data_IF_216305644031
#
_entry.id   IF_216305644031
#
_cell.length_a   1.000
_cell.length_b   1.000
_cell.length_c   1.000
_cell.angle_alpha   90.00
_cell.angle_beta   90.00
_cell.angle_gamma   90.00
#
_symmetry.space_group_name_H-M   'P 1'
#
loop_
_entity.id
_entity.type
_entity.pdbx_description
1 polymer ?
#
# COMPACT_ATOMS: atom_id res chain seq x y z
N UNK A 1 -25.37 -7.66 6.49
CA UNK A 1 -23.87 -6.74 6.72
C UNK A 1 -23.35 -7.73 5.78
N UNK A 2 -22.54 -7.41 4.48
CA UNK A 2 -21.06 -7.89 3.80
C UNK A 2 -19.90 -7.99 4.07
N UNK A 3 -18.88 -8.69 4.59
CA UNK A 3 -18.09 -8.35 5.17
C UNK A 3 -16.96 -9.26 4.46
N UNK A 4 -16.98 -10.39 3.30
CA UNK A 4 -15.97 -10.95 3.41
C UNK A 4 -16.12 -10.94 1.51
N UNK A 5 -15.25 -11.57 0.63
CA UNK A 5 -15.02 -11.54 -0.43
C UNK A 5 -16.61 -11.91 -1.20
N UNK A 6 -16.83 -13.29 -0.58
CA UNK A 6 -17.89 -14.25 -1.20
C UNK A 6 -19.26 -12.97 -1.00
N UNK A 7 -19.15 -12.40 0.38
CA UNK A 7 -20.55 -11.95 0.36
C UNK A 7 -20.65 -10.88 -0.51
N UNK A 8 -19.59 -9.67 -0.69
CA UNK A 8 -19.52 -8.87 -2.15
C UNK A 8 -20.00 -9.01 -3.10
N UNK A 9 -19.30 -10.58 -3.62
CA UNK A 9 -18.81 -10.48 -5.28
C UNK A 9 -19.83 -11.94 -5.81
N UNK A 10 -20.92 -12.05 -4.85
CA UNK A 10 -21.95 -13.46 -4.43
C UNK A 10 -21.06 -14.80 -5.18
N UNK A 11 -20.09 -14.83 -5.09
CA UNK A 11 -19.49 -16.40 -5.25
C UNK A 11 -19.48 -17.21 -3.92
N UNK A 12 -19.72 -18.53 -4.08
CA UNK A 12 -19.34 -19.57 -3.10
C UNK A 12 -18.45 -19.40 -2.01
N UNK A 13 -18.64 -19.76 -1.23
CA UNK A 13 -16.90 -19.90 -0.26
C UNK A 13 -16.48 -21.57 -0.32
N UNK A 14 -16.79 -22.40 -1.21
CA UNK A 14 -16.88 -23.73 -1.86
C UNK A 14 -16.00 -23.80 -2.76
N UNK A 15 -16.46 -22.69 -3.74
CA UNK A 15 -15.24 -22.29 -5.14
C UNK A 15 -14.16 -21.45 -4.87
N UNK A 16 -14.05 -20.30 -3.81
CA UNK A 16 -13.01 -20.10 -2.93
C UNK A 16 -12.09 -20.77 -2.85
N UNK A 17 -12.11 -22.18 -1.91
CA UNK A 17 -11.61 -22.95 -1.02
C UNK A 17 -11.38 -24.07 -2.17
N UNK A 18 -12.01 -24.39 -2.83
CA UNK A 18 -11.61 -25.24 -3.91
C UNK A 18 -10.61 -24.57 -4.93
N UNK A 19 -10.57 -22.90 -5.22
CA UNK A 19 -9.57 -22.34 -6.33
C UNK A 19 -8.19 -22.33 -5.43
N UNK A 20 -8.76 -22.41 -3.98
CA UNK A 20 -7.05 -22.61 -2.75
C UNK A 20 -6.98 -20.63 -2.88
N UNK A 21 -7.93 -20.06 -2.83
CA UNK A 21 -8.04 -18.19 -2.71
C UNK A 21 -8.55 -18.19 -1.33
N UNK A 22 -7.87 -17.16 -0.60
CA UNK A 22 -8.47 -16.72 0.81
C UNK A 22 -9.63 -16.14 1.18
N UNK A 23 -10.38 -16.44 1.93
CA UNK A 23 -11.90 -15.31 1.78
C UNK A 23 -11.33 -13.96 2.92
N UNK A 24 -10.91 -12.70 2.38
CA UNK A 24 -10.77 -11.78 2.70
C UNK A 24 -11.74 -10.91 3.39
N UNK A 25 -11.66 -9.91 4.52
CA UNK A 25 -12.50 -9.29 4.57
C UNK A 25 -12.12 -7.81 4.08
N UNK A 26 -13.27 -7.53 3.24
CA UNK A 26 -12.32 -6.37 2.34
C UNK A 26 -13.26 -5.15 3.44
N UNK A 27 -13.55 -4.80 4.35
CA UNK A 27 -13.43 -3.85 5.35
C UNK A 27 -12.30 -4.03 6.24
N UNK A 28 -11.91 -5.06 6.68
CA UNK A 28 -10.69 -5.16 7.71
C UNK A 28 -9.55 -5.50 7.19
N UNK A 29 -9.19 -6.58 6.38
CA UNK A 29 -7.75 -6.97 5.82
C UNK A 29 -7.65 -5.87 4.56
N UNK A 30 -8.59 -4.69 3.44
CA UNK A 30 -8.10 -4.23 2.86
C UNK A 30 -6.82 -3.48 2.97
N UNK A 31 -6.91 -2.54 4.11
CA UNK A 31 -5.60 -1.60 4.25
C UNK A 31 -4.44 -2.18 4.48
N UNK A 32 -4.09 -3.54 4.49
CA UNK A 32 -3.14 -4.66 4.75
C UNK A 32 -2.83 -4.58 3.28
N UNK A 33 -3.79 -5.19 2.38
CA UNK A 33 -3.64 -5.49 0.82
C UNK A 33 -3.13 -4.25 0.03
N UNK A 34 -3.33 -3.15 0.17
CA UNK A 34 -3.00 -1.97 -0.39
C UNK A 34 -1.80 -1.71 -0.58
N UNK A 35 -1.06 -2.52 -1.10
CA UNK A 35 0.38 -2.15 -1.16
C UNK A 35 0.98 -1.16 -2.17
N UNK A 36 1.04 0.47 -1.64
CA UNK A 36 1.05 1.58 -2.78
C UNK A 36 2.01 1.39 -3.71
N UNK A 37 3.28 0.58 -3.69
CA UNK A 37 4.11 -0.36 -4.62
C UNK A 37 3.28 -0.54 -5.67
N UNK A 38 2.44 -1.31 -5.58
CA UNK A 38 1.42 -1.97 -6.71
C UNK A 38 0.95 -1.00 -8.05
N UNK A 39 0.71 0.28 -7.29
CA UNK A 39 0.55 0.65 -8.36
C UNK A 39 0.72 1.05 -9.82
N UNK A 40 1.88 0.36 -9.95
CA UNK A 40 2.91 -0.04 -11.50
C UNK A 40 2.06 -0.60 -11.94
N UNK A 41 1.52 -1.59 -11.59
CA UNK A 41 0.54 -2.60 -12.60
C UNK A 41 -0.37 -2.31 -12.75
N UNK A 42 -1.08 -0.71 -12.67
CA UNK A 42 -2.40 0.10 -13.62
C UNK A 42 -2.12 0.85 -14.14
N UNK A 43 -2.89 0.59 -15.16
CA UNK A 43 -3.08 1.36 -16.53
C UNK A 43 -3.45 3.00 -16.80
N UNK A 44 -3.61 3.60 -15.10
CA UNK A 44 -4.57 4.45 -15.10
C UNK A 44 -3.10 4.95 -14.99
N UNK A 45 -2.97 7.06 -15.35
CA UNK A 45 -2.04 7.45 -15.16
C UNK A 45 -1.83 8.09 -14.09
N UNK A 46 -2.73 8.43 -13.63
CA UNK A 46 -2.91 9.12 -11.75
C UNK A 46 -2.21 8.16 -10.71
N UNK A 47 -2.28 6.79 -11.03
CA UNK A 47 -1.42 5.81 -10.47
C UNK A 47 0.23 5.66 -10.85
N UNK A 48 0.10 5.54 -12.09
CA UNK A 48 1.53 5.36 -12.62
C UNK A 48 2.38 6.97 -12.09
N UNK A 49 1.62 8.17 -12.43
CA UNK A 49 2.38 9.64 -11.58
C UNK A 49 2.84 8.86 -10.26
N UNK A 50 1.51 8.68 -9.53
CA UNK A 50 1.83 8.69 -7.77
C UNK A 50 3.04 7.40 -7.73
N UNK A 51 2.88 6.48 -8.69
CA UNK A 51 4.44 5.21 -8.15
C UNK A 51 5.56 5.92 -8.76
N UNK A 52 5.65 6.71 -9.97
CA UNK A 52 7.25 7.25 -10.15
C UNK A 52 7.33 8.79 -9.30
N UNK A 53 6.51 9.19 -8.21
CA UNK A 53 6.78 10.42 -7.37
C UNK A 53 7.14 9.31 -5.58
N UNK A 54 6.93 7.73 -6.02
CA UNK A 54 7.29 7.20 -4.91
C UNK A 54 8.39 6.97 -5.02
N UNK A 55 9.10 6.23 -5.96
CA UNK A 55 10.43 5.89 -6.57
C UNK A 55 11.36 7.18 -6.30
N UNK A 56 10.76 8.38 -6.82
CA UNK A 56 11.62 9.27 -6.49
C UNK A 56 12.07 9.60 -5.17
N UNK A 57 11.10 9.98 -3.95
CA UNK A 57 11.05 10.02 -3.04
C UNK A 57 12.06 8.83 -2.00
N UNK A 58 12.01 8.05 -2.85
CA UNK A 58 13.20 6.68 -2.10
C UNK A 58 14.22 6.85 -2.38
N UNK A 59 14.49 7.42 -3.85
CA UNK A 59 15.96 7.67 -4.63
C UNK A 59 16.61 8.75 -3.73
N UNK A 60 15.61 9.92 -3.57
CA UNK A 60 16.36 11.09 -2.81
C UNK A 60 16.83 10.33 -1.38
N UNK A 61 15.87 10.07 -0.64
CA UNK A 61 16.06 9.01 0.78
C UNK A 61 17.97 8.69 0.82
N UNK A 62 17.84 7.90 -0.20
CA UNK A 62 19.18 7.00 -0.53
C UNK A 62 20.38 7.60 -0.64
N UNK A 63 20.14 8.81 -1.72
CA UNK A 63 21.28 9.86 -1.91
C UNK A 63 21.30 10.73 -0.71
N UNK A 64 20.41 11.20 -0.01
CA UNK A 64 20.65 11.84 1.37
C UNK A 64 21.08 10.86 2.24
N UNK A 65 21.09 9.39 2.57
CA UNK A 65 22.20 8.82 3.42
C UNK A 65 23.31 8.34 2.95
N UNK A 66 23.38 8.10 1.08
CA UNK A 66 24.62 8.37 0.77
C UNK A 66 25.82 9.59 1.11
N UNK A 67 25.14 10.60 1.42
CA UNK A 67 25.66 12.30 1.03
C UNK A 67 26.47 12.63 2.32
N UNK A 68 26.27 11.53 3.72
CA UNK A 68 26.87 11.65 5.15
C UNK A 68 26.01 11.92 6.20
N UNK A 69 26.36 12.44 7.32
CA UNK A 69 25.81 12.80 8.43
C UNK A 69 24.53 13.20 8.09
N UNK A 70 22.93 12.52 8.57
CA UNK A 70 21.89 13.45 8.35
C UNK A 70 21.59 13.92 10.12
N UNK A 71 21.47 15.19 9.86
CA UNK A 71 20.75 15.79 11.14
C UNK A 71 19.25 14.98 11.95
N UNK A 72 19.48 15.05 13.34
CA UNK A 72 18.12 14.44 13.90
C UNK A 72 16.94 14.91 13.07
N UNK A 73 16.79 15.80 13.17
CA UNK A 73 15.88 16.57 12.55
C UNK A 73 14.93 16.39 11.63
N UNK A 74 16.07 15.97 10.06
CA UNK A 74 16.12 15.87 9.00
C UNK A 74 15.85 14.06 9.03
N UNK A 75 16.21 13.54 9.48
CA UNK A 75 15.94 12.18 9.99
C UNK A 75 14.19 11.84 10.28
N UNK A 76 13.84 12.82 11.63
CA UNK A 76 12.60 12.63 11.44
C UNK A 76 11.57 13.36 10.14
N UNK A 77 12.15 14.31 9.65
CA UNK A 77 11.28 14.73 8.40
C UNK A 77 11.07 14.04 7.28
N UNK A 78 12.09 13.02 7.19
CA UNK A 78 12.25 12.62 5.77
C UNK A 78 12.16 11.07 6.03
N UNK A 79 12.11 10.44 6.76
CA UNK A 79 12.38 8.67 7.01
C UNK A 79 11.31 8.31 8.07
N UNK A 80 10.70 8.76 8.84
CA UNK A 80 9.46 8.89 9.31
C UNK A 80 8.49 9.17 9.27
N UNK A 81 7.19 8.82 8.70
CA UNK A 81 5.68 8.56 8.35
C UNK A 81 5.17 8.45 9.66
N UNK A 82 4.98 9.59 10.49
CA UNK A 82 3.69 9.31 11.11
C UNK A 82 2.06 8.97 10.39
N UNK A 83 1.87 8.18 11.32
CA UNK A 83 0.12 7.68 10.70
C UNK A 83 -0.52 9.12 11.19
N UNK A 84 -1.54 9.25 9.96
CA UNK A 84 -2.34 9.97 10.07
C UNK A 84 -3.27 9.81 10.93
N UNK A 85 -3.82 10.09 12.19
CA UNK A 85 -5.02 9.63 12.75
C UNK A 85 -6.42 9.73 11.72
N UNK A 86 -6.84 8.66 12.15
CA UNK A 86 -7.96 8.72 11.21
C UNK A 86 -8.89 9.26 12.01
N UNK A 87 -9.94 10.11 12.48
CA UNK A 87 -10.83 10.36 12.90
C UNK A 87 -12.18 9.76 12.86
#
# INVERSE_FOLDING_TARGET
MNVYFTDYFKVSPEDMEKYGAFNISLINDLPVFIDPFLLFNSDKPEYQDLHQRIIKYISFLREMSEAGPISKGLIHHWFLFPKVKQN
#
